data_IF_741405446527
#
_entry.id   IF_741405446527
#
_cell.length_a   1.000
_cell.length_b   1.000
_cell.length_c   1.000
_cell.angle_alpha   90.00
_cell.angle_beta   90.00
_cell.angle_gamma   90.00
#
_symmetry.space_group_name_H-M   'P 1'
#
loop_
_entity.id
_entity.type
_entity.pdbx_description
1 polymer ?
#
# COMPACT_ATOMS: atom_id res chain seq x y z
N UNK A 1 -10.35 11.85 8.13
CA UNK A 1 -9.72 12.79 8.83
C UNK A 1 -8.57 11.17 9.99
N UNK A 2 -8.02 11.64 9.95
CA UNK A 2 -6.81 10.26 11.23
C UNK A 2 -7.25 10.94 12.43
N UNK A 3 -7.06 9.82 13.39
CA UNK A 3 -7.75 9.96 14.75
C UNK A 3 -6.77 11.58 15.50
N UNK A 4 -5.87 12.45 14.62
CA UNK A 4 -5.19 13.09 15.20
C UNK A 4 -5.48 14.70 14.57
N UNK A 5 -6.40 14.40 13.40
CA UNK A 5 -6.98 15.80 12.77
C UNK A 5 -6.54 15.85 11.03
N UNK A 6 -5.07 14.74 11.10
CA UNK A 6 -4.08 15.15 9.88
C UNK A 6 -4.94 14.50 8.66
N UNK A 7 -4.16 14.82 7.43
CA UNK A 7 -4.37 13.93 6.05
C UNK A 7 -3.28 12.94 5.82
N UNK A 8 -3.64 11.24 5.88
CA UNK A 8 -2.58 10.47 5.72
C UNK A 8 -3.03 10.01 4.29
N UNK A 9 -1.83 10.13 3.33
CA UNK A 9 -1.87 9.44 2.07
C UNK A 9 -2.72 8.05 2.06
N UNK A 10 -3.02 7.20 1.42
CA UNK A 10 -3.85 5.69 1.69
C UNK A 10 -2.21 5.20 0.81
N UNK A 11 -1.44 5.86 -0.02
CA UNK A 11 0.05 5.20 -0.03
C UNK A 11 1.16 5.27 1.21
N UNK A 12 1.87 4.44 0.96
CA UNK A 12 3.25 4.97 1.68
C UNK A 12 4.45 5.00 1.02
N UNK A 13 4.89 6.30 1.80
CA UNK A 13 6.33 6.80 1.40
C UNK A 13 7.25 5.99 1.58
N UNK A 14 8.30 5.62 1.04
CA UNK A 14 9.76 4.96 1.59
C UNK A 14 10.74 5.25 0.53
N UNK A 15 11.53 6.45 0.79
CA UNK A 15 12.48 6.81 0.05
C UNK A 15 12.19 7.62 -1.24
N UNK A 16 11.61 8.62 -0.83
CA UNK A 16 10.30 9.16 -1.82
C UNK A 16 9.92 8.43 -3.22
N UNK A 17 9.54 7.11 -2.89
CA UNK A 17 8.96 6.37 -3.62
C UNK A 17 7.64 5.94 -2.74
N UNK A 18 6.30 6.13 -3.51
CA UNK A 18 4.98 6.15 -3.26
C UNK A 18 4.55 4.79 -3.39
N UNK A 19 4.30 3.49 -2.63
CA UNK A 19 3.84 2.43 -2.83
C UNK A 19 2.49 2.16 -2.03
N UNK A 20 1.99 0.98 -2.79
CA UNK A 20 0.22 0.76 -2.13
C UNK A 20 1.13 -0.69 -1.46
N UNK A 21 0.46 -0.93 -0.49
CA UNK A 21 0.33 -1.73 0.44
C UNK A 21 -0.59 -3.20 0.34
N UNK A 22 0.45 -4.12 0.37
CA UNK A 22 -0.05 -5.13 0.34
C UNK A 22 -0.18 -6.31 1.14
N UNK A 23 -0.81 -7.11 1.24
CA UNK A 23 -1.34 -7.87 2.64
C UNK A 23 -1.93 -9.17 2.08
N UNK A 24 -0.80 -10.35 3.09
CA UNK A 24 -1.16 -12.06 2.21
C UNK A 24 -2.40 -12.02 3.47
N UNK A 25 -2.93 -11.69 4.53
CA UNK A 25 -4.06 -12.23 5.34
C UNK A 25 -5.23 -10.95 6.22
N UNK A 26 -6.17 -10.45 6.50
CA UNK A 26 -6.99 -9.69 6.29
C UNK A 26 -6.03 -9.20 7.86
N UNK A 27 -6.16 -10.08 8.72
CA UNK A 27 -4.93 -9.67 9.62
C UNK A 27 -4.20 -8.66 10.01
N UNK A 28 -3.54 -8.89 8.55
CA UNK A 28 -2.02 -8.40 8.73
C UNK A 28 -2.44 -6.92 8.26
N UNK A 29 -3.33 -6.96 7.52
CA UNK A 29 -4.22 -5.57 6.85
C UNK A 29 -4.98 -4.77 8.09
N UNK A 30 -5.03 -5.25 8.81
CA UNK A 30 -6.06 -4.46 9.59
C UNK A 30 -5.37 -3.82 10.71
N UNK A 31 -4.29 -4.77 11.31
CA UNK A 31 -2.96 -4.56 12.51
C UNK A 31 -2.52 -3.11 11.63
N UNK A 32 -1.90 -3.20 10.31
CA UNK A 32 -1.06 -1.92 9.68
C UNK A 32 -2.27 -0.70 9.65
N UNK A 33 -3.71 -0.76 9.57
CA UNK A 33 -4.37 0.40 9.59
C UNK A 33 -4.28 1.17 10.47
N UNK A 34 -4.47 0.02 12.11
CA UNK A 34 -4.45 0.33 13.38
C UNK A 34 -3.40 0.81 13.87
N UNK A 35 -2.17 0.63 13.33
CA UNK A 35 -0.97 0.73 13.82
C UNK A 35 -0.65 2.49 13.03
N UNK A 36 -1.10 2.47 11.64
CA UNK A 36 -1.03 3.96 10.78
C UNK A 36 -1.64 4.87 11.08
N UNK A 37 -2.29 4.90 12.09
CA UNK A 37 -3.99 5.93 12.07
C UNK A 37 -4.51 6.16 10.85
N UNK A 38 -4.65 5.26 10.06
CA UNK A 38 -5.47 5.93 8.77
C UNK A 38 -6.72 5.67 8.88
N UNK A 39 -7.62 6.70 7.95
CA UNK A 39 -8.81 7.24 7.68
C UNK A 39 -9.92 6.81 6.69
N UNK A 40 -8.80 6.18 5.89
CA UNK A 40 -9.51 5.13 4.34
C UNK A 40 -8.34 4.43 4.06
N UNK A 41 -9.19 3.60 3.32
CA UNK A 41 -8.17 2.49 2.84
C UNK A 41 -8.33 2.17 1.84
N UNK A 42 -7.79 1.56 0.50
CA UNK A 42 -8.09 0.89 -0.90
C UNK A 42 -7.76 -0.52 -0.56
N UNK A 43 -8.60 -1.53 -0.72
CA UNK A 43 -8.50 -3.12 -1.42
C UNK A 43 -8.74 -3.40 -2.70
N UNK A 44 -7.66 -4.09 -3.24
CA UNK A 44 -7.59 -4.24 -4.04
C UNK A 44 -7.15 -6.27 -4.30
N UNK A 45 -8.23 -6.89 -4.33
CA UNK A 45 -7.78 -8.22 -3.90
C UNK A 45 -7.43 -9.25 -5.59
N UNK A 46 -6.81 -10.22 -4.91
CA UNK A 46 -6.08 -10.96 -6.14
C UNK A 46 -4.59 -11.17 -5.71
N UNK A 47 -3.67 -11.75 -6.99
CA UNK A 47 -2.62 -12.06 -7.20
C UNK A 47 -1.94 -10.69 -7.39
N UNK A 48 -0.29 -10.95 -7.23
CA UNK A 48 0.20 -9.15 -6.54
C UNK A 48 0.74 -8.94 -8.44
N UNK A 49 0.27 -9.58 -9.59
CA UNK A 49 0.40 -9.31 -10.76
C UNK A 49 -1.19 -8.60 -10.75
N UNK A 50 -1.88 -9.06 -10.62
CA UNK A 50 -3.24 -8.42 -11.15
C UNK A 50 -3.50 -7.40 -10.29
N UNK A 51 -2.71 -6.88 -9.34
CA UNK A 51 -2.44 -5.50 -8.23
C UNK A 51 -1.58 -4.95 -8.96
N UNK A 52 -0.71 -5.36 -9.65
CA UNK A 52 0.19 -4.58 -10.30
C UNK A 52 -0.47 -3.92 -12.19
N UNK A 53 -1.12 -5.21 -12.70
CA UNK A 53 -1.57 -4.12 -13.50
C UNK A 53 -2.91 -3.67 -13.43
N UNK A 54 -3.60 -2.94 -12.44
CA UNK A 54 -4.62 -2.78 -12.04
C UNK A 54 -4.30 -1.20 -11.52
N UNK A 55 -2.87 -1.37 -10.90
CA UNK A 55 -1.96 -0.09 -10.35
C UNK A 55 -1.91 0.81 -11.75
N UNK A 56 -1.05 -0.32 -13.10
CA UNK A 56 -0.27 0.59 -14.37
C UNK A 56 -1.62 1.02 -14.53
N UNK A 57 -2.95 0.52 -15.14
CA UNK A 57 -4.34 0.85 -15.69
C UNK A 57 -4.79 2.17 -15.23
N UNK A 58 -4.20 2.65 -13.87
CA UNK A 58 -4.94 4.04 -13.71
C UNK A 58 -3.52 5.09 -13.59
N UNK A 59 -3.72 5.96 -13.98
CA UNK A 59 -2.77 7.33 -14.92
C UNK A 59 -1.78 7.26 -14.01
N UNK A 60 -3.03 8.00 -12.06
CA UNK A 60 -2.03 8.49 -10.94
C UNK A 60 -1.38 7.05 -10.79
N UNK A 61 -1.44 6.22 -10.44
CA UNK A 61 -0.92 5.38 -9.95
C UNK A 61 0.33 4.27 -11.04
N UNK A 62 0.72 4.97 -11.77
CA UNK A 62 1.52 4.20 -13.08
C UNK A 62 3.27 4.51 -12.08
N UNK A 63 3.26 5.46 -11.14
CA UNK A 63 4.14 5.41 -10.51
C UNK A 63 4.85 4.95 -9.43
N UNK A 64 3.31 4.20 -8.86
CA UNK A 64 3.49 3.61 -7.05
C UNK A 64 3.82 2.42 -7.39
N UNK A 65 4.69 1.91 -6.45
CA UNK A 65 5.30 0.95 -6.34
C UNK A 65 4.05 -0.30 -5.42
N UNK A 66 4.61 -1.48 -5.54
CA UNK A 66 4.33 -2.43 -4.46
C UNK A 66 4.93 -2.63 -3.07
N UNK A 67 4.49 -2.53 -2.13
CA UNK A 67 4.90 -3.05 -1.10
C UNK A 67 4.14 -4.74 -0.11
N UNK A 68 4.83 -5.98 0.02
CA UNK A 68 4.24 -6.79 0.28
C UNK A 68 4.12 -7.12 1.85
N UNK A 69 3.58 -6.88 2.80
CA UNK A 69 3.33 -7.09 4.30
C UNK A 69 4.72 -5.72 5.39
N UNK A 70 4.30 -4.63 4.57
CA UNK A 70 5.17 -3.32 5.26
C UNK A 70 5.28 -3.50 6.48
N UNK A 71 4.77 -4.77 7.48
CA UNK A 71 4.77 -4.33 8.86
C UNK A 71 6.06 -5.51 9.20
N UNK A 72 6.25 -6.51 8.35
CA UNK A 72 7.33 -7.54 8.52
C UNK A 72 8.69 -7.48 8.43
N UNK A 73 9.62 -7.93 9.15
CA UNK A 73 10.74 -7.80 9.21
C UNK A 73 11.52 -7.61 7.71
N UNK A 74 10.94 -8.43 6.68
CA UNK A 74 11.47 -8.71 5.39
C UNK A 74 10.49 -8.47 4.28
N UNK A 75 10.22 -6.68 4.66
CA UNK A 75 9.01 -6.51 3.26
C UNK A 75 9.25 -6.62 2.19
N UNK A 76 8.70 -7.18 0.87
CA UNK A 76 8.94 -7.35 -0.35
C UNK A 76 8.70 -6.12 -1.17
N UNK A 77 9.15 -5.84 -1.44
CA UNK A 77 9.36 -4.01 -2.42
C UNK A 77 9.60 -4.97 -3.68
N UNK A 78 8.29 -3.92 -4.43
CA UNK A 78 8.40 -3.81 -6.27
C UNK A 78 8.50 -2.53 -6.48
N UNK A 79 9.17 -2.20 -7.36
CA UNK A 79 9.51 -0.90 -7.71
C UNK A 79 8.53 -0.38 -9.19
N UNK A 80 8.10 0.39 -9.06
CA UNK A 80 7.32 0.76 -10.62
C UNK A 80 8.73 1.19 -11.26
N UNK A 81 8.03 0.06 -12.98
CA UNK A 81 8.88 0.10 -13.66
C UNK A 81 9.91 -1.38 -13.56
N UNK A 82 9.52 -2.16 -12.67
CA UNK A 82 9.75 -3.86 -12.71
C UNK A 82 9.30 -4.57 -13.77
#
# INVERSE_FOLDING_TARGET
MTNDGRQKPFLLEREGVWYFPVFRSVESMKEFYERMNRAAYMILEGDVKTVMDTNRSIELMRRVGIVIEPLSDHPVEIRPGS
#
